data_IF_397402286425
#
_entry.id   IF_397402286425
#
_cell.length_a   1.000
_cell.length_b   1.000
_cell.length_c   1.000
_cell.angle_alpha   90.00
_cell.angle_beta   90.00
_cell.angle_gamma   90.00
#
_symmetry.space_group_name_H-M   'P 1'
#
loop_
_entity.id
_entity.type
_entity.pdbx_description
1 polymer ?
#
# COMPACT_ATOMS: atom_id res chain seq x y z
N UNK A 1 -19.90 29.20 4.47
CA UNK A 1 -18.73 28.35 5.49
C UNK A 1 -17.16 28.93 4.98
N UNK A 2 -16.24 29.62 5.69
CA UNK A 2 -15.03 30.41 5.08
C UNK A 2 -13.98 29.44 5.85
N UNK A 3 -13.63 28.77 5.91
CA UNK A 3 -13.09 28.61 7.24
C UNK A 3 -11.59 27.96 6.27
N UNK A 4 -11.46 28.56 5.11
CA UNK A 4 -10.05 28.91 4.10
C UNK A 4 -8.69 29.89 3.96
N UNK A 5 -9.63 31.32 5.03
CA UNK A 5 -9.37 32.24 5.26
C UNK A 5 -8.39 32.61 6.56
N UNK A 6 -7.33 31.65 7.09
CA UNK A 6 -6.65 31.95 8.06
C UNK A 6 -5.55 31.01 8.02
N UNK A 7 -4.74 30.61 6.57
CA UNK A 7 -3.35 30.14 6.99
C UNK A 7 -2.60 31.24 6.48
N UNK A 8 -1.40 31.41 7.42
CA UNK A 8 -0.65 32.39 7.22
C UNK A 8 0.27 31.95 5.71
N UNK A 9 0.38 32.52 4.78
CA UNK A 9 1.35 32.48 3.68
C UNK A 9 2.60 32.71 4.06
N UNK A 10 3.78 32.15 3.03
CA UNK A 10 4.94 32.98 2.62
C UNK A 10 5.11 34.40 1.98
N UNK A 11 3.85 34.53 1.04
CA UNK A 11 3.91 36.07 1.13
C UNK A 11 3.77 36.76 2.49
N UNK A 12 2.78 36.46 3.33
CA UNK A 12 2.80 37.37 4.64
C UNK A 12 4.09 37.40 5.53
N UNK A 13 4.77 36.42 5.32
CA UNK A 13 5.87 36.19 6.30
C UNK A 13 7.11 37.40 5.32
N UNK A 14 6.91 37.68 4.33
CA UNK A 14 8.12 37.93 3.00
C UNK A 14 7.26 39.32 3.71
N UNK A 15 6.15 40.23 3.89
CA UNK A 15 5.63 40.99 3.99
C UNK A 15 6.08 41.80 5.28
N UNK A 16 6.06 41.07 6.41
CA UNK A 16 6.65 41.48 7.75
C UNK A 16 7.25 41.42 7.78
N UNK A 17 8.71 40.51 7.59
CA UNK A 17 10.24 40.28 7.70
C UNK A 17 11.00 41.26 6.57
N UNK A 18 9.68 42.13 5.85
CA UNK A 18 10.58 42.88 5.01
C UNK A 18 11.63 42.24 4.25
N UNK A 19 11.66 41.12 3.62
CA UNK A 19 12.53 40.48 2.98
C UNK A 19 12.08 39.44 1.60
N UNK A 20 12.88 39.30 0.49
CA UNK A 20 12.05 38.78 -0.63
C UNK A 20 11.42 37.62 -0.35
N UNK A 21 10.36 37.03 -0.85
CA UNK A 21 10.28 35.65 -1.39
C UNK A 21 11.75 34.60 -1.23
N UNK A 22 12.19 34.82 -1.82
CA UNK A 22 13.27 33.75 -2.23
C UNK A 22 14.02 33.78 -0.92
N UNK A 23 14.44 34.83 0.02
CA UNK A 23 14.97 34.98 1.07
C UNK A 23 14.64 34.16 2.19
N UNK A 24 12.86 34.19 2.52
CA UNK A 24 12.29 33.38 3.02
C UNK A 24 12.31 32.17 2.66
N UNK A 25 12.24 31.53 1.43
CA UNK A 25 12.15 30.58 0.93
C UNK A 25 13.93 29.67 0.78
N UNK A 26 14.81 30.36 0.76
CA UNK A 26 16.24 30.07 1.64
C UNK A 26 16.61 29.98 2.99
N UNK A 27 15.79 31.09 3.95
CA UNK A 27 16.03 30.26 5.21
C UNK A 27 15.01 29.21 5.78
N UNK A 28 13.62 29.08 5.38
CA UNK A 28 12.74 28.22 5.00
C UNK A 28 13.70 26.72 5.10
N UNK A 29 14.39 26.69 3.96
CA UNK A 29 15.01 25.37 2.92
C UNK A 29 16.20 25.57 3.75
N UNK A 30 16.84 26.05 4.91
CA UNK A 30 18.38 25.99 5.58
C UNK A 30 19.19 26.16 3.94
N UNK A 31 18.58 26.43 3.07
CA UNK A 31 20.09 27.00 1.89
C UNK A 31 20.81 28.39 2.23
N UNK A 32 22.22 27.67 1.52
CA UNK A 32 22.88 28.99 2.41
C UNK A 32 22.91 30.37 1.65
N UNK A 33 23.90 31.33 1.89
CA UNK A 33 23.77 32.64 1.62
C UNK A 33 22.80 33.68 2.01
N UNK A 34 22.32 33.62 3.21
CA UNK A 34 21.30 34.41 3.92
C UNK A 34 22.39 34.89 5.39
N UNK A 35 22.66 36.47 5.79
CA UNK A 35 23.21 36.30 6.94
C UNK A 35 22.31 36.24 7.96
N UNK A 36 23.06 35.74 8.97
CA UNK A 36 22.60 35.64 10.41
C UNK A 36 21.26 36.57 11.04
N UNK A 37 21.62 37.88 10.63
CA UNK A 37 21.20 38.79 11.52
C UNK A 37 19.19 38.79 9.92
N UNK A 38 19.65 38.47 8.86
CA UNK A 38 18.01 37.92 7.81
C UNK A 38 17.64 36.94 8.77
N UNK A 39 18.03 35.71 8.57
CA UNK A 39 18.12 34.33 8.81
C UNK A 39 16.84 34.97 9.88
N UNK A 40 17.31 34.98 11.56
CA UNK A 40 17.20 35.54 12.62
C UNK A 40 15.93 36.59 12.35
N UNK A 41 15.64 37.43 11.81
CA UNK A 41 14.29 38.37 11.46
C UNK A 41 13.37 37.30 10.91
N UNK A 42 13.94 36.37 9.82
CA UNK A 42 12.43 35.97 8.93
C UNK A 42 11.90 34.60 10.22
N UNK A 43 13.33 34.21 10.73
CA UNK A 43 12.66 33.08 11.41
C UNK A 43 11.68 33.57 12.79
N UNK A 44 12.18 34.71 13.65
CA UNK A 44 10.81 35.07 14.07
C UNK A 44 9.56 35.75 14.02
N UNK A 45 9.80 36.08 12.70
CA UNK A 45 8.70 36.54 11.93
C UNK A 45 7.68 35.20 11.70
N UNK A 46 8.27 34.08 11.37
CA UNK A 46 7.97 33.02 11.05
C UNK A 46 6.96 32.34 12.44
N UNK A 47 8.01 32.67 13.50
CA UNK A 47 6.85 32.22 15.10
C UNK A 47 5.83 33.12 15.09
N UNK A 48 6.40 34.91 14.96
CA UNK A 48 5.14 35.40 15.34
C UNK A 48 3.68 35.13 14.85
N UNK A 49 4.16 35.01 13.37
CA UNK A 49 2.65 34.54 12.86
C UNK A 49 2.30 33.47 12.41
N UNK A 50 2.96 32.17 13.56
CA UNK A 50 2.87 31.24 13.89
C UNK A 50 2.52 30.26 11.89
N UNK A 51 2.96 30.63 10.91
CA UNK A 51 3.37 30.28 9.50
C UNK A 51 4.22 28.84 9.60
N UNK A 52 3.81 27.91 9.66
CA UNK A 52 3.83 26.25 9.20
C UNK A 52 4.13 26.69 7.72
N UNK A 53 5.17 25.76 7.08
CA UNK A 53 5.29 25.49 5.49
C UNK A 53 4.69 24.61 5.04
N UNK A 54 3.86 24.97 3.83
CA UNK A 54 3.29 23.79 3.08
C UNK A 54 4.32 23.01 2.31
N UNK A 55 3.96 21.82 3.02
CA UNK A 55 4.19 20.03 2.08
C UNK A 55 4.14 20.51 0.60
N UNK A 56 2.86 20.84 0.33
CA UNK A 56 2.73 21.10 -1.18
C UNK A 56 3.46 22.51 -2.00
N UNK A 57 3.97 23.08 -1.85
CA UNK A 57 4.41 24.17 -2.13
C UNK A 57 5.95 23.48 -1.87
N UNK A 58 6.29 22.97 -0.57
CA UNK A 58 8.11 22.37 -1.13
C UNK A 58 8.16 21.30 -2.31
N UNK A 59 7.02 20.50 -1.96
CA UNK A 59 6.78 19.16 -3.25
C UNK A 59 7.31 19.80 -4.42
N UNK A 60 5.81 21.27 -4.92
CA UNK A 60 5.92 21.78 -5.99
C UNK A 60 7.71 22.20 -6.42
N UNK A 61 7.90 23.24 -5.60
CA UNK A 61 9.60 23.46 -5.49
C UNK A 61 10.86 22.87 -5.89
N UNK A 62 10.95 21.38 -5.13
CA UNK A 62 12.03 20.04 -4.78
C UNK A 62 11.71 18.84 -6.08
N UNK A 63 10.21 19.28 -6.65
CA UNK A 63 9.68 17.63 -7.29
C UNK A 63 9.83 16.08 -6.74
N UNK A 64 9.44 16.64 -5.11
CA UNK A 64 9.77 15.54 -4.26
C UNK A 64 8.58 15.77 -3.32
N UNK A 65 7.68 14.89 -3.00
CA UNK A 65 6.48 14.73 -1.99
C UNK A 65 6.85 14.35 -0.71
N UNK A 66 7.78 13.34 -0.49
CA UNK A 66 8.15 12.63 0.25
C UNK A 66 6.64 11.93 1.33
N UNK A 67 6.01 11.31 0.05
CA UNK A 67 4.84 10.66 -0.06
C UNK A 67 4.89 9.65 -0.97
N UNK A 68 4.52 7.94 -0.02
CA UNK A 68 4.06 7.22 -0.79
C UNK A 68 2.74 6.28 -0.44
N UNK A 69 2.28 5.79 -1.84
CA UNK A 69 1.28 6.31 -2.19
C UNK A 69 0.93 4.32 -1.80
N UNK A 70 -0.08 3.86 -0.70
CA UNK A 70 -0.40 2.13 -0.20
C UNK A 70 -1.81 2.00 -1.21
N UNK A 71 -2.14 0.90 -1.79
CA UNK A 71 -2.87 0.35 -2.36
C UNK A 71 -3.23 -0.65 -1.77
N UNK A 72 -4.40 -0.84 -1.03
CA UNK A 72 -5.23 -2.49 -0.74
C UNK A 72 -6.38 -2.36 -1.37
N UNK A 73 -6.74 -3.73 -0.90
CA UNK A 73 -8.19 -3.98 -1.48
C UNK A 73 -8.98 -3.90 -0.61
N UNK A 74 -8.68 -4.22 0.90
CA UNK A 74 -9.45 -3.72 2.01
C UNK A 74 -8.49 -3.60 3.54
N UNK A 75 -8.89 -2.78 4.00
CA UNK A 75 -7.97 -2.41 6.23
C UNK A 75 -8.76 -3.73 6.64
N UNK A 76 -9.49 -4.68 6.28
CA UNK A 76 -10.01 -5.36 7.23
C UNK A 76 -9.02 -7.01 7.73
N UNK A 77 -7.97 -7.19 6.97
CA UNK A 77 -7.28 -8.14 6.61
C UNK A 77 -6.37 -7.78 7.81
N UNK A 78 -5.80 -8.88 9.30
CA UNK A 78 -5.09 -8.74 9.93
C UNK A 78 -3.37 -9.17 9.57
N UNK A 79 -3.08 -9.50 8.43
CA UNK A 79 -2.21 -9.63 7.68
C UNK A 79 -1.21 -8.46 6.97
N UNK A 80 -2.65 -7.49 6.35
CA UNK A 80 -2.46 -6.04 6.07
C UNK A 80 -1.92 -5.44 7.05
N UNK A 81 -2.38 -5.13 8.28
CA UNK A 81 -2.42 -4.74 9.21
C UNK A 81 -0.65 -4.68 9.69
N UNK A 82 -0.32 -5.31 10.23
CA UNK A 82 0.78 -5.98 9.86
C UNK A 82 1.75 -5.35 9.26
N UNK A 83 1.69 -5.62 7.81
CA UNK A 83 2.36 -5.06 6.82
C UNK A 83 2.39 -3.88 7.34
N UNK A 84 1.14 -2.85 6.97
CA UNK A 84 1.22 -1.85 7.31
C UNK A 84 1.92 -1.11 8.22
N UNK A 85 1.84 -1.86 9.49
CA UNK A 85 2.53 -1.39 10.61
C UNK A 85 4.51 -1.21 10.45
N UNK A 86 5.24 -2.66 9.79
CA UNK A 86 5.92 -2.75 9.35
C UNK A 86 6.64 -1.29 8.11
N UNK A 87 5.74 -0.80 7.34
CA UNK A 87 6.03 0.01 6.04
C UNK A 87 6.00 1.33 6.99
N UNK A 88 4.80 1.54 8.08
CA UNK A 88 4.93 2.71 8.66
C UNK A 88 5.98 3.36 9.22
N UNK A 89 6.66 2.40 10.02
CA UNK A 89 7.63 2.47 11.08
C UNK A 89 8.92 2.74 10.18
N UNK A 90 8.92 1.98 8.71
CA UNK A 90 10.52 2.68 7.91
C UNK A 90 10.22 3.76 7.25
N UNK A 91 8.74 3.87 7.04
CA UNK A 91 8.21 5.52 6.51
C UNK A 91 8.62 6.40 7.07
N UNK A 92 8.26 6.57 8.59
CA UNK A 92 8.77 7.09 9.26
C UNK A 92 10.61 7.68 9.83
N UNK A 93 10.89 6.61 9.81
CA UNK A 93 12.75 6.52 10.19
C UNK A 93 13.24 7.50 9.04
N UNK A 94 12.49 7.32 7.82
CA UNK A 94 12.95 7.75 6.17
C UNK A 94 12.53 9.20 6.08
N UNK A 95 11.57 9.76 6.85
CA UNK A 95 11.13 10.87 6.60
C UNK A 95 9.78 10.62 5.56
N UNK A 96 9.47 9.81 5.40
CA UNK A 96 7.90 9.48 4.18
C UNK A 96 7.03 9.73 5.37
N UNK A 97 5.77 10.48 4.43
CA UNK A 97 4.43 10.08 4.71
C UNK A 97 3.74 8.95 3.91
N UNK A 98 2.44 8.20 4.40
CA UNK A 98 1.93 7.20 3.43
C UNK A 98 0.56 7.83 3.92
N UNK A 99 -0.18 7.83 2.07
CA UNK A 99 -1.46 7.94 1.75
C UNK A 99 -2.04 6.81 1.39
N UNK A 100 -2.91 6.33 1.81
CA UNK A 100 -3.90 4.95 2.05
C UNK A 100 -4.75 5.39 1.00
N UNK A 101 -4.76 4.08 -0.59
CA UNK A 101 -5.74 3.72 -0.88
C UNK A 101 -5.86 2.70 -1.08
N UNK A 102 -7.54 2.94 -0.55
CA UNK A 102 -8.61 1.68 -0.34
C UNK A 102 -9.66 1.26 -1.37
N UNK A 103 -9.24 0.04 -2.34
CA UNK A 103 -9.99 -0.49 -3.48
C UNK A 103 -11.12 -1.17 -2.57
N UNK A 104 -11.76 -1.94 -3.59
CA UNK A 104 -13.00 -2.72 -3.16
C UNK A 104 -11.88 -4.19 -4.20
N UNK A 105 -12.75 -5.35 -4.17
CA UNK A 105 -12.26 -6.72 -4.87
C UNK A 105 -12.67 -6.10 -6.44
N UNK A 106 -13.04 -5.09 -7.01
CA UNK A 106 -13.26 -5.41 -7.95
C UNK A 106 -12.49 -4.57 -9.57
N UNK A 107 -12.03 -5.21 -10.39
CA UNK A 107 -10.87 -4.63 -11.49
C UNK A 107 -11.32 -3.33 -12.02
N UNK A 108 -12.46 -2.74 -11.94
CA UNK A 108 -12.81 -1.67 -12.11
C UNK A 108 -12.54 -0.67 -11.10
N UNK A 109 -12.86 -1.04 -9.99
CA UNK A 109 -12.01 0.00 -8.38
C UNK A 109 -9.95 -0.26 -8.36
N UNK A 110 -9.44 -1.32 -9.15
CA UNK A 110 -8.54 -0.82 -8.99
C UNK A 110 -7.82 -0.42 -10.10
N UNK A 111 -8.32 -0.32 -11.47
CA UNK A 111 -7.78 1.04 -11.75
C UNK A 111 -7.87 2.27 -11.80
N UNK A 112 -9.19 2.44 -11.59
CA UNK A 112 -9.58 3.80 -11.30
C UNK A 112 -8.46 4.45 -9.95
N UNK A 113 -8.51 3.63 -9.44
CA UNK A 113 -7.55 3.63 -8.00
C UNK A 113 -5.88 3.93 -8.46
N UNK A 114 -5.29 3.30 -9.83
CA UNK A 114 -4.30 3.31 -10.19
C UNK A 114 -4.14 4.84 -10.76
N UNK A 115 -5.05 5.68 -11.45
CA UNK A 115 -5.35 6.57 -11.56
C UNK A 115 -5.13 7.75 -10.62
N UNK A 116 -5.83 7.49 -9.36
CA UNK A 116 -5.60 8.20 -8.22
C UNK A 116 -4.44 7.96 -7.81
N UNK A 117 -3.17 7.30 -7.94
CA UNK A 117 -2.29 7.18 -7.35
C UNK A 117 -1.17 8.16 -7.88
N UNK A 118 -1.63 7.90 -9.52
CA UNK A 118 -0.56 8.77 -10.35
C UNK A 118 -0.74 10.22 -10.28
N UNK A 119 -2.25 10.52 -10.33
CA UNK A 119 -2.82 12.29 -10.14
C UNK A 119 -2.23 12.81 -8.57
N UNK A 120 -2.26 11.75 -7.47
CA UNK A 120 -1.86 12.21 -6.15
C UNK A 120 -0.88 12.62 -5.91
N UNK A 121 0.56 12.76 -6.62
CA UNK A 121 1.74 12.99 -6.66
C UNK A 121 2.99 12.33 -5.73
N UNK A 122 2.56 11.01 -5.95
CA UNK A 122 3.74 10.10 -4.26
C UNK A 122 4.52 9.71 -5.21
N UNK A 123 5.99 9.58 -4.62
CA UNK A 123 7.14 9.58 -5.13
C UNK A 123 7.67 7.91 -5.37
N UNK A 124 6.47 7.10 -4.76
CA UNK A 124 6.55 6.10 -5.40
C UNK A 124 5.11 4.95 -4.53
N UNK A 125 4.72 4.03 -4.94
CA UNK A 125 3.65 3.79 -4.23
C UNK A 125 4.00 1.26 -4.43
N UNK A 126 3.38 1.30 -2.85
CA UNK A 126 3.40 -0.44 -2.84
C UNK A 126 1.78 -0.86 -3.03
N UNK A 127 1.54 -1.80 -3.48
CA UNK A 127 0.04 -1.75 -4.08
C UNK A 127 0.12 -3.85 -3.37
N UNK A 128 -0.74 -3.35 -2.57
CA UNK A 128 -1.40 -5.22 -2.19
C UNK A 128 -2.73 -5.48 -2.72
N UNK A 129 -2.60 -5.19 -4.34
CA UNK A 129 -3.65 -5.89 -5.53
C UNK A 129 -3.20 -6.65 -5.95
N UNK A 130 -4.39 -7.96 -6.29
CA UNK A 130 -3.64 -9.28 -6.93
C UNK A 130 -4.73 -9.36 -8.12
N UNK A 131 -5.96 -7.90 -8.27
CA UNK A 131 -6.63 -7.58 -9.52
C UNK A 131 -5.85 -6.89 -10.74
N UNK A 132 -4.85 -6.23 -10.30
CA UNK A 132 -3.81 -5.83 -11.32
C UNK A 132 -3.04 -6.62 -12.31
N UNK A 133 -3.54 -6.66 -13.59
CA UNK A 133 -2.38 -7.35 -14.55
C UNK A 133 -1.13 -6.53 -14.69
N UNK A 134 -0.20 -6.88 -15.76
CA UNK A 134 0.58 -6.33 -16.07
C UNK A 134 0.80 -5.31 -16.82
N UNK A 135 -0.24 -5.20 -17.60
CA UNK A 135 -0.62 -3.68 -18.62
C UNK A 135 -0.60 -2.64 -17.51
N UNK A 136 -1.83 -2.64 -16.42
CA UNK A 136 -2.19 -1.81 -15.36
C UNK A 136 -0.62 -1.29 -14.71
N UNK A 137 0.27 -1.98 -14.13
CA UNK A 137 1.13 -2.17 -13.38
C UNK A 137 2.38 -0.96 -14.62
N UNK A 138 2.25 -1.57 -15.88
CA UNK A 138 2.88 -1.14 -16.68
C UNK A 138 2.27 0.34 -17.35
N UNK A 139 1.45 1.20 -17.17
CA UNK A 139 0.43 1.88 -16.87
C UNK A 139 1.18 2.69 -15.54
N UNK A 140 1.04 2.42 -14.44
CA UNK A 140 1.94 3.10 -13.52
C UNK A 140 2.91 3.28 -13.62
N UNK A 141 3.89 2.69 -14.07
CA UNK A 141 5.27 3.21 -14.27
C UNK A 141 5.62 3.88 -15.53
N UNK A 142 4.47 3.81 -16.69
CA UNK A 142 5.02 4.94 -17.96
C UNK A 142 4.98 6.69 -16.76
N UNK A 143 4.50 6.54 -16.11
CA UNK A 143 3.96 7.74 -15.13
C UNK A 143 5.41 7.94 -14.39
N UNK A 144 6.46 7.23 -14.33
CA UNK A 144 7.88 7.13 -13.86
C UNK A 144 7.83 7.16 -12.17
N UNK A 145 6.81 6.32 -11.87
CA UNK A 145 6.39 6.18 -10.08
C UNK A 145 6.95 4.44 -9.84
N UNK A 146 8.05 4.94 -9.12
CA UNK A 146 8.80 3.45 -8.71
C UNK A 146 7.25 2.72 -7.95
N UNK A 147 7.17 1.05 -8.24
CA UNK A 147 6.19 0.25 -7.85
C UNK A 147 6.45 -0.97 -7.07
N UNK A 148 5.89 -1.34 -5.91
CA UNK A 148 6.37 -2.38 -5.66
C UNK A 148 5.09 -3.13 -5.76
N UNK A 149 4.67 -4.35 -6.02
CA UNK A 149 3.63 -5.05 -5.76
C UNK A 149 3.76 -6.50 -5.24
N UNK A 150 2.89 -6.51 -4.03
CA UNK A 150 3.01 -7.49 -3.31
C UNK A 150 2.19 -9.07 -3.54
N UNK A 151 2.28 -9.99 -3.35
CA UNK A 151 1.80 -11.52 -3.68
C UNK A 151 1.27 -11.34 -5.16
N UNK A 152 2.06 -10.83 -6.48
CA UNK A 152 2.08 -10.74 -7.74
C UNK A 152 3.34 -11.36 -8.35
N UNK A 153 3.01 -11.59 -9.95
CA UNK A 153 4.38 -11.85 -10.11
C UNK A 153 4.94 -10.71 -11.39
N UNK A 154 4.59 -10.13 -11.27
CA UNK A 154 4.50 -8.76 -12.29
C UNK A 154 6.22 -7.81 -12.05
N UNK A 155 6.96 -8.00 -12.77
CA UNK A 155 8.07 -7.04 -12.62
C UNK A 155 8.21 -6.50 -14.04
N UNK A 156 9.13 -5.30 -13.67
CA UNK A 156 9.51 -4.07 -15.00
C UNK A 156 10.83 -3.50 -14.21
N UNK A 157 10.73 -2.32 -15.57
CA UNK A 157 11.67 -1.24 -15.07
C UNK A 157 11.09 -0.53 -13.87
N UNK A 158 11.58 -0.15 -12.65
CA UNK A 158 11.66 0.41 -11.43
C UNK A 158 9.90 -0.25 -10.97
N UNK A 159 10.06 -1.80 -11.19
CA UNK A 159 8.84 -2.42 -10.68
C UNK A 159 9.51 -3.69 -10.08
N UNK A 160 9.45 -3.62 -8.40
CA UNK A 160 9.68 -4.60 -7.72
C UNK A 160 8.01 -5.80 -7.33
N UNK A 161 8.87 -6.83 -6.93
CA UNK A 161 7.66 -7.70 -6.50
C UNK A 161 8.15 -8.48 -5.76
N UNK A 162 7.45 -8.46 -4.68
CA UNK A 162 7.52 -9.45 -3.45
C UNK A 162 6.51 -10.59 -3.20
N UNK A 163 7.14 -11.69 -3.63
CA UNK A 163 5.84 -13.23 -3.17
C UNK A 163 6.22 -13.84 -1.95
N UNK A 164 5.30 -14.09 -0.86
CA UNK A 164 5.60 -15.03 -0.09
C UNK A 164 5.16 -16.34 -0.47
N UNK A 165 5.28 -16.83 -1.49
CA UNK A 165 5.38 -18.44 -1.82
C UNK A 165 4.54 -19.45 -1.90
N UNK A 166 3.05 -18.46 -1.08
CA UNK A 166 2.27 -19.57 -0.34
C UNK A 166 1.75 -20.80 -1.12
N UNK A 167 2.01 -20.99 -2.78
CA UNK A 167 1.82 -21.99 -3.08
C UNK A 167 3.30 -23.11 -2.73
N UNK A 168 4.36 -22.29 -3.10
CA UNK A 168 5.13 -23.51 -2.24
C UNK A 168 4.66 -23.66 -0.56
N UNK A 169 4.58 -22.82 0.10
CA UNK A 169 4.43 -23.39 1.17
C UNK A 169 3.52 -24.53 1.28
N UNK A 170 2.24 -24.49 0.51
CA UNK A 170 1.31 -25.70 0.74
C UNK A 170 1.63 -26.72 0.45
N UNK A 171 2.21 -26.95 -0.36
CA UNK A 171 2.64 -28.12 -1.07
C UNK A 171 3.57 -29.17 -0.37
N UNK A 172 5.25 -28.03 0.67
CA UNK A 172 5.49 -28.30 1.45
C UNK A 172 4.74 -28.68 2.72
N UNK A 173 3.72 -28.07 3.24
CA UNK A 173 3.08 -28.78 4.24
C UNK A 173 2.27 -30.25 3.93
N UNK A 174 2.16 -30.03 2.82
CA UNK A 174 0.86 -31.27 2.75
C UNK A 174 2.28 -33.11 2.76
N UNK A 175 3.26 -32.17 2.17
CA UNK A 175 4.19 -33.04 1.98
C UNK A 175 4.47 -33.83 3.20
N UNK A 176 4.62 -33.13 4.01
CA UNK A 176 4.78 -33.25 4.94
C UNK A 176 4.16 -34.06 6.45
N UNK A 177 2.85 -33.69 5.95
CA UNK A 177 1.54 -34.70 6.36
C UNK A 177 1.69 -35.77 6.06
N UNK A 178 1.78 -36.28 4.62
CA UNK A 178 1.79 -37.32 4.23
C UNK A 178 2.54 -38.53 4.35
N UNK A 179 4.27 -37.58 4.44
CA UNK A 179 5.02 -38.41 4.61
C UNK A 179 4.97 -39.11 6.21
N UNK A 180 4.48 -38.28 7.35
CA UNK A 180 3.59 -38.98 8.33
C UNK A 180 2.55 -40.10 8.64
N UNK A 181 1.93 -40.22 7.36
CA UNK A 181 1.09 -41.17 7.00
C UNK A 181 0.03 -40.83 7.33
N UNK A 182 -0.18 -39.71 7.70
CA UNK A 182 -1.98 -38.89 7.68
C UNK A 182 -2.34 -39.12 6.34
N UNK A 183 -3.11 -40.06 6.13
CA UNK A 183 -3.68 -40.15 4.88
C UNK A 183 -5.37 -39.53 4.86
N UNK A 184 -5.70 -39.16 5.63
CA UNK A 184 -7.24 -38.62 5.96
C UNK A 184 -6.97 -37.65 5.14
N UNK A 185 -8.46 -37.57 4.15
CA UNK A 185 -8.72 -36.36 3.26
C UNK A 185 -8.45 -35.24 3.61
N UNK A 186 -7.99 -34.17 2.62
CA UNK A 186 -7.40 -33.14 3.45
C UNK A 186 -8.58 -32.01 2.58
N UNK A 187 -8.85 -31.12 3.37
CA UNK A 187 -9.98 -30.22 3.07
C UNK A 187 -9.51 -28.93 2.53
N UNK A 188 -10.29 -28.36 1.45
CA UNK A 188 -9.65 -27.32 0.47
C UNK A 188 -11.07 -26.12 1.38
N UNK A 189 -10.73 -24.80 2.00
CA UNK A 189 -11.82 -23.92 2.03
C UNK A 189 -12.07 -22.84 0.67
N UNK A 190 -12.76 -23.22 0.03
CA UNK A 190 -12.92 -22.34 -1.37
C UNK A 190 -13.55 -21.12 -0.54
N UNK A 191 -13.40 -19.69 -0.81
CA UNK A 191 -14.20 -18.64 -0.75
C UNK A 191 -14.67 -18.15 -2.03
N UNK A 192 -15.69 -17.95 -1.98
CA UNK A 192 -16.33 -17.27 -3.36
C UNK A 192 -15.80 -16.08 -3.65
N UNK A 193 -15.43 -15.53 -4.84
CA UNK A 193 -15.17 -14.29 -5.34
C UNK A 193 -13.29 -13.73 -4.63
N UNK A 194 -12.12 -15.18 -4.02
CA UNK A 194 -11.78 -14.92 -3.42
C UNK A 194 -10.56 -14.46 -4.74
N UNK A 195 -9.77 -13.31 -4.16
CA UNK A 195 -8.83 -13.01 -5.24
C UNK A 195 -7.75 -13.93 -6.19
N UNK A 196 -6.78 -13.81 -7.19
CA UNK A 196 -5.46 -14.56 -7.80
C UNK A 196 -4.99 -15.28 -7.14
N UNK A 197 -4.61 -14.89 -5.43
CA UNK A 197 -4.04 -15.37 -5.18
C UNK A 197 -4.23 -16.67 -3.91
N UNK A 198 -5.86 -16.66 -3.50
CA UNK A 198 -6.40 -17.83 -3.32
C UNK A 198 -6.63 -18.85 -4.55
N UNK A 199 -6.81 -18.18 -5.60
CA UNK A 199 -7.24 -19.00 -6.95
C UNK A 199 -5.96 -20.08 -6.86
N UNK A 200 -4.26 -19.37 -6.46
CA UNK A 200 -3.08 -19.95 -7.01
C UNK A 200 -2.99 -21.07 -5.71
N UNK A 201 -3.41 -20.61 -4.53
CA UNK A 201 -3.16 -21.32 -3.46
C UNK A 201 -3.89 -23.15 -3.63
N UNK A 202 -5.17 -22.37 -4.23
CA UNK A 202 -5.93 -23.73 -4.33
C UNK A 202 -5.45 -24.33 -5.26
N UNK A 203 -5.08 -23.82 -6.60
CA UNK A 203 -4.69 -24.61 -7.60
C UNK A 203 -3.22 -25.51 -6.96
N UNK A 204 -2.44 -25.17 -6.50
CA UNK A 204 -1.38 -25.76 -5.77
C UNK A 204 -1.67 -27.11 -4.99
N UNK A 205 -2.86 -26.86 -4.15
CA UNK A 205 -3.50 -27.63 -3.48
C UNK A 205 -4.10 -28.68 -4.24
N UNK A 206 -4.81 -28.08 -5.51
CA UNK A 206 -5.24 -29.67 -6.32
C UNK A 206 -4.10 -30.31 -7.03
N UNK A 207 -3.48 -29.88 -7.58
CA UNK A 207 -2.57 -30.28 -8.17
C UNK A 207 -1.66 -31.15 -7.50
N UNK A 208 -1.20 -30.97 -6.17
CA UNK A 208 -0.44 -31.45 -5.19
C UNK A 208 -0.89 -32.94 -4.54
N UNK A 209 -2.21 -33.35 -4.84
CA UNK A 209 -3.60 -34.29 -4.35
C UNK A 209 -3.06 -34.64 -5.90
N UNK A 210 -3.79 -34.17 -6.80
CA UNK A 210 -3.81 -35.27 -8.40
C UNK A 210 -2.43 -35.73 -8.45
N UNK A 211 -1.15 -35.23 -8.25
CA UNK A 211 0.34 -36.01 -8.30
C UNK A 211 0.67 -37.04 -7.67
N UNK A 212 0.04 -36.98 -6.66
CA UNK A 212 0.13 -38.17 -5.49
C UNK A 212 -1.24 -39.05 -5.59
N UNK A 213 -2.24 -39.10 -6.15
CA UNK A 213 -3.19 -39.93 -5.88
C UNK A 213 -4.24 -39.95 -4.79
N UNK A 214 -3.81 -39.06 -3.71
CA UNK A 214 -4.76 -38.83 -2.83
C UNK A 214 -6.26 -38.24 -3.00
N UNK A 215 -7.29 -38.40 -1.95
CA UNK A 215 -8.45 -38.02 -2.20
C UNK A 215 -8.24 -36.64 -1.52
N UNK A 216 -9.07 -35.50 -2.13
CA UNK A 216 -9.22 -34.76 -1.21
C UNK A 216 -10.59 -34.07 -1.83
N UNK A 217 -10.62 -32.72 -0.42
CA UNK A 217 -11.98 -32.12 -0.76
C UNK A 217 -12.46 -30.79 -0.64
N UNK A 218 -13.28 -30.13 -1.57
CA UNK A 218 -13.46 -28.65 -1.02
C UNK A 218 -14.30 -28.55 -0.68
N UNK A 219 -14.60 -27.45 -0.26
CA UNK A 219 -16.11 -27.16 0.94
C UNK A 219 -15.81 -25.13 0.35
N UNK A 220 -16.99 -24.96 -0.74
CA UNK A 220 -17.32 -23.80 -0.39
C UNK A 220 -17.98 -22.94 0.92
N UNK A 221 -17.03 -22.17 0.74
CA UNK A 221 -17.57 -20.67 2.07
C UNK A 221 -17.93 -19.68 1.73
N UNK A 222 -18.30 -18.82 2.72
CA UNK A 222 -18.89 -17.54 2.54
C UNK A 222 -17.44 -16.70 2.81
N UNK A 223 -17.60 -15.41 2.23
CA UNK A 223 -16.50 -14.14 2.81
C UNK A 223 -16.11 -13.75 4.38
N UNK A 224 -17.75 -13.79 4.86
CA UNK A 224 -18.03 -13.64 6.12
C UNK A 224 -17.58 -15.01 6.97
N UNK A 225 -16.86 -14.30 8.39
CA UNK A 225 -16.73 -15.82 9.24
C UNK A 225 -17.70 -16.29 9.95
N UNK A 226 -19.06 -15.16 10.00
CA UNK A 226 -19.87 -16.02 10.70
C UNK A 226 -20.73 -16.76 9.99
N UNK A 227 -21.24 -16.64 8.71
CA UNK A 227 -20.96 -17.64 7.43
C UNK A 227 -20.59 -18.86 7.27
N UNK A 228 -19.22 -18.67 7.32
CA UNK A 228 -18.28 -19.06 7.37
C UNK A 228 -18.15 -20.73 8.56
N UNK A 229 -18.29 -20.00 9.53
CA UNK A 229 -18.86 -20.70 11.06
C UNK A 229 -19.81 -21.49 11.25
N UNK A 230 -20.48 -20.58 10.51
CA UNK A 230 -22.44 -21.44 10.25
C UNK A 230 -22.33 -22.71 9.25
N UNK A 231 -21.65 -22.54 7.94
CA UNK A 231 -21.96 -23.24 6.91
C UNK A 231 -20.56 -24.25 7.67
N UNK A 232 -19.86 -24.29 8.13
CA UNK A 232 -18.55 -25.42 8.23
C UNK A 232 -19.38 -26.25 9.75
N UNK A 233 -20.58 -25.49 10.72
CA UNK A 233 -21.16 -26.19 11.87
C UNK A 233 -22.28 -27.37 11.06
N UNK A 234 -22.74 -26.56 9.91
CA UNK A 234 -23.72 -27.83 9.31
C UNK A 234 -23.33 -29.05 8.26
N UNK A 235 -22.21 -28.94 8.05
CA UNK A 235 -21.16 -29.48 7.27
C UNK A 235 -20.70 -31.23 8.23
N UNK A 236 -20.31 -30.26 9.46
CA UNK A 236 -19.47 -31.12 10.30
C UNK A 236 -21.02 -31.77 11.36
N UNK A 237 -22.19 -31.55 11.18
CA UNK A 237 -23.57 -32.40 11.63
C UNK A 237 -24.54 -33.30 10.95
N UNK A 238 -23.74 -33.18 9.28
CA UNK A 238 -24.50 -34.07 8.26
C UNK A 238 -22.85 -35.41 8.11
N UNK A 239 -22.06 -35.18 8.65
CA UNK A 239 -20.27 -36.11 8.05
C UNK A 239 -20.42 -36.15 9.66
#
# INVERSE_FOLDING_TARGET
>A
MDYLKDRVTIYEVAKVSGVSLATVSRVINKQGNVTEATRLKVEATIQKLGYKPSGLARALATNVTTNIGIVIPSANYVYISNMLNGITEVAKEKGFVLTLFVTSYSRSDAIAMVEKVITSHVDGVIIFDDQLDKEDVEKINSYSVPTIVINNKITGNRIGCINFGYEHAVKRMLKARYEKNDMKPAVFLHVHNAGRLLARIEKAFIDFHNDIGVPYRIFNVDDSSERTYLDFMEYFKKH
#
